data_IF_677979101858
#
_entry.id   IF_677979101858
#
_cell.length_a   1.000
_cell.length_b   1.000
_cell.length_c   1.000
_cell.angle_alpha   90.00
_cell.angle_beta   90.00
_cell.angle_gamma   90.00
#
_symmetry.space_group_name_H-M   'P 1'
#
loop_
_entity.id
_entity.type
_entity.pdbx_description
1 polymer ?
#
# COMPACT_ATOMS: atom_id res chain seq x y z
N UNK A 1 49.02 26.65 35.56
CA UNK A 1 47.47 26.91 36.24
C UNK A 1 46.55 27.66 35.09
N UNK A 2 46.39 26.59 34.03
CA UNK A 2 45.03 25.76 33.89
C UNK A 2 44.40 26.72 33.34
N UNK A 3 43.19 26.91 32.80
CA UNK A 3 42.40 25.47 32.29
C UNK A 3 41.96 25.15 31.03
N UNK A 4 41.90 24.08 30.34
CA UNK A 4 41.45 23.44 29.48
C UNK A 4 40.19 23.98 29.20
N UNK A 5 39.81 24.52 27.49
CA UNK A 5 38.44 24.37 27.23
C UNK A 5 38.26 23.25 26.47
N UNK A 6 37.04 22.15 26.27
CA UNK A 6 36.52 21.24 25.85
C UNK A 6 35.64 21.52 24.40
N UNK A 7 35.56 21.16 23.64
CA UNK A 7 34.51 20.89 22.48
C UNK A 7 33.84 19.80 22.32
N UNK A 8 32.83 19.95 22.61
CA UNK A 8 31.54 18.70 22.85
C UNK A 8 29.97 19.27 22.69
N UNK A 9 29.91 19.42 21.14
CA UNK A 9 28.73 19.64 20.27
C UNK A 9 28.93 19.63 18.59
N UNK A 10 29.38 18.58 18.60
CA UNK A 10 29.18 18.32 16.71
C UNK A 10 29.02 16.63 16.42
N UNK A 11 27.67 15.85 17.05
CA UNK A 11 27.72 14.69 16.93
C UNK A 11 26.54 14.03 15.89
N UNK A 12 25.81 15.11 16.36
CA UNK A 12 24.24 14.32 16.19
C UNK A 12 23.43 15.16 14.50
N UNK A 13 24.60 15.62 13.73
CA UNK A 13 23.91 16.24 12.22
C UNK A 13 24.10 15.18 11.13
N UNK A 14 25.01 14.41 11.26
CA UNK A 14 25.06 13.57 10.04
C UNK A 14 24.42 12.40 9.90
N UNK A 15 24.10 11.37 10.86
CA UNK A 15 23.17 10.64 10.59
C UNK A 15 22.04 10.70 9.83
N UNK A 16 21.12 11.78 10.02
CA UNK A 16 19.67 12.30 9.64
C UNK A 16 20.00 12.42 7.70
N UNK A 17 21.10 13.01 7.22
CA UNK A 17 21.01 13.26 5.99
C UNK A 17 20.88 11.81 5.19
N UNK A 18 21.30 11.06 5.12
CA UNK A 18 21.62 9.85 4.77
C UNK A 18 20.41 8.88 4.59
N UNK A 19 19.30 9.37 5.65
CA UNK A 19 18.69 8.07 5.63
C UNK A 19 17.11 8.97 4.43
N UNK A 20 17.46 10.26 4.57
CA UNK A 20 16.36 10.81 3.27
C UNK A 20 17.36 11.00 1.49
N UNK A 21 18.32 11.05 1.79
CA UNK A 21 19.08 10.46 0.42
C UNK A 21 18.43 9.15 -0.26
N UNK A 22 18.40 8.29 0.56
CA UNK A 22 17.54 6.63 0.57
C UNK A 22 16.50 6.67 0.08
N UNK A 23 15.84 7.36 0.27
CA UNK A 23 13.90 7.46 0.35
C UNK A 23 13.99 8.34 -1.17
N UNK A 24 14.76 9.23 -1.64
CA UNK A 24 14.89 10.10 -2.90
C UNK A 24 15.19 9.19 -4.05
N UNK A 25 16.52 8.61 -4.02
CA UNK A 25 16.86 7.30 -4.59
C UNK A 25 15.69 6.32 -5.02
N UNK A 26 15.10 5.92 -4.53
CA UNK A 26 13.59 4.71 -4.91
C UNK A 26 12.47 5.65 -6.00
N UNK A 27 12.58 6.53 -5.86
CA UNK A 27 11.26 7.53 -6.34
C UNK A 27 11.74 7.68 -7.90
N UNK A 28 13.33 7.37 -8.16
CA UNK A 28 13.22 7.63 -9.63
C UNK A 28 13.65 6.25 -10.64
N UNK A 29 13.52 5.33 -9.90
CA UNK A 29 13.47 3.87 -10.60
C UNK A 29 11.54 3.44 -11.34
N UNK A 30 10.60 4.21 -10.68
CA UNK A 30 9.78 3.78 -11.58
C UNK A 30 8.43 4.46 -12.74
N UNK A 31 9.58 5.22 -13.58
CA UNK A 31 9.54 5.83 -15.08
C UNK A 31 10.41 5.17 -16.09
N UNK A 32 9.92 3.80 -16.44
CA UNK A 32 10.41 3.51 -18.11
C UNK A 32 9.03 2.61 -18.44
N UNK A 33 7.65 2.85 -19.02
CA UNK A 33 7.66 2.08 -20.33
C UNK A 33 6.75 2.93 -21.16
N UNK A 34 7.62 3.17 -22.19
CA UNK A 34 7.11 4.33 -23.02
C UNK A 34 6.26 3.61 -23.57
N UNK A 35 4.85 4.11 -24.23
CA UNK A 35 4.66 3.92 -25.70
C UNK A 35 3.94 4.88 -26.19
N UNK A 36 4.84 5.70 -27.10
CA UNK A 36 4.17 6.99 -27.90
C UNK A 36 3.53 6.69 -28.91
N UNK A 37 2.30 7.23 -29.31
CA UNK A 37 1.08 7.24 -30.21
C UNK A 37 1.04 8.70 -29.91
N UNK A 38 1.86 9.58 -31.36
CA UNK A 38 1.54 10.97 -31.97
C UNK A 38 0.63 10.78 -32.77
N UNK A 39 -0.83 11.53 -32.32
CA UNK A 39 -1.24 11.75 -33.25
C UNK A 39 -1.76 13.38 -33.09
N UNK A 40 -1.23 14.73 -33.43
CA UNK A 40 -1.73 16.08 -33.87
C UNK A 40 -1.72 15.94 -35.45
N UNK A 41 -2.75 16.07 -36.15
CA UNK A 41 -3.23 16.92 -37.10
C UNK A 41 -4.77 16.69 -37.73
N UNK A 42 -5.33 17.87 -37.94
CA UNK A 42 -7.23 17.67 -38.28
C UNK A 42 -7.36 17.05 -39.74
N UNK A 43 -8.20 16.67 -40.47
CA UNK A 43 -9.02 17.28 -41.74
C UNK A 43 -9.85 16.26 -41.94
N UNK A 44 -11.03 16.82 -42.14
CA UNK A 44 -12.70 17.02 -42.70
C UNK A 44 -13.79 15.56 -43.21
N UNK A 45 -14.02 15.62 -43.04
CA UNK A 45 -15.07 14.29 -43.94
C UNK A 45 -15.16 14.70 -45.48
N UNK A 46 -15.66 13.59 -46.03
CA UNK A 46 -17.18 13.39 -46.67
C UNK A 46 -17.53 12.06 -46.83
N UNK A 47 -18.76 12.36 -46.66
CA UNK A 47 -20.14 11.65 -47.06
C UNK A 47 -19.57 10.11 -48.46
N UNK A 48 -19.93 8.76 -48.14
CA UNK A 48 -20.96 7.87 -48.97
C UNK A 48 -20.62 6.47 -48.57
N UNK A 49 -22.35 6.36 -48.40
CA UNK A 49 -23.11 4.82 -48.77
C UNK A 49 -22.61 3.92 -49.52
N UNK A 50 -22.40 2.76 -48.88
CA UNK A 50 -23.18 1.78 -50.17
C UNK A 50 -23.28 0.72 -49.29
N UNK A 51 -24.01 -0.24 -49.03
CA UNK A 51 -24.68 -1.54 -48.36
C UNK A 51 -23.92 -3.05 -49.00
N UNK A 52 -23.70 -3.95 -48.39
CA UNK A 52 -23.84 -5.55 -48.51
C UNK A 52 -23.81 -6.25 -47.02
N UNK A 53 -23.70 -7.19 -46.66
CA UNK A 53 -24.91 -8.15 -46.46
C UNK A 53 -23.98 -10.05 -46.57
N UNK A 54 -24.46 -10.33 -44.93
CA UNK A 54 -24.36 -11.91 -45.42
C UNK A 54 -23.20 -12.42 -45.71
N UNK A 55 -22.49 -13.45 -44.37
CA UNK A 55 -22.90 -15.06 -44.46
C UNK A 55 -21.81 -15.26 -43.04
N UNK A 56 -22.22 -16.71 -43.20
CA UNK A 56 -22.22 -17.74 -41.66
C UNK A 56 -21.77 -18.71 -41.54
N UNK A 57 -21.11 -19.81 -40.60
CA UNK A 57 -20.80 -20.99 -40.42
C UNK A 57 -18.99 -20.74 -40.24
N UNK A 58 -18.49 -22.13 -39.95
CA UNK A 58 -19.31 -23.05 -38.92
C UNK A 58 -17.98 -23.75 -37.87
N UNK A 59 -18.39 -24.37 -36.97
CA UNK A 59 -17.53 -25.57 -36.24
C UNK A 59 -16.01 -26.10 -36.28
N UNK A 60 -15.25 -26.65 -35.54
CA UNK A 60 -14.45 -27.97 -35.22
C UNK A 60 -13.54 -27.92 -34.28
N UNK A 61 -13.78 -28.84 -33.41
CA UNK A 61 -12.69 -29.06 -32.07
C UNK A 61 -11.73 -30.64 -32.69
N UNK A 62 -10.92 -31.38 -31.82
CA UNK A 62 -10.81 -31.31 -30.50
C UNK A 62 -9.35 -32.13 -30.65
N UNK A 63 -8.95 -31.91 -28.85
CA UNK A 63 -8.06 -32.91 -28.07
C UNK A 63 -6.61 -32.62 -28.16
N UNK A 64 -5.87 -33.12 -27.21
CA UNK A 64 -5.62 -33.63 -25.90
C UNK A 64 -4.20 -33.81 -25.44
N UNK A 65 -3.83 -33.82 -23.77
CA UNK A 65 -2.82 -34.89 -23.34
C UNK A 65 -1.94 -34.30 -23.38
N UNK A 66 -0.66 -34.30 -22.50
CA UNK A 66 -0.75 -35.61 -20.77
C UNK A 66 0.30 -35.11 -19.85
N UNK A 67 0.22 -35.10 -18.40
CA UNK A 67 1.40 -34.74 -17.69
C UNK A 67 2.67 -35.90 -17.38
N UNK A 68 2.98 -35.24 -16.42
CA UNK A 68 4.51 -36.11 -16.31
C UNK A 68 5.46 -35.44 -15.51
N UNK A 69 5.43 -35.71 -14.15
CA UNK A 69 6.25 -35.53 -13.21
C UNK A 69 7.12 -37.01 -12.98
N UNK A 70 8.40 -36.11 -12.51
CA UNK A 70 9.43 -37.18 -11.70
C UNK A 70 11.01 -37.28 -11.65
N UNK A 71 11.89 -37.30 -11.12
CA UNK A 71 11.93 -36.86 -9.70
C UNK A 71 13.36 -37.10 -9.36
N UNK A 72 14.42 -36.70 -8.07
CA UNK A 72 15.42 -36.55 -7.96
C UNK A 72 15.78 -38.09 -7.17
N UNK A 73 17.37 -38.26 -7.01
CA UNK A 73 17.82 -38.87 -6.48
C UNK A 73 18.95 -39.05 -5.79
N UNK A 74 19.15 -38.50 -4.45
CA UNK A 74 20.18 -37.56 -3.58
C UNK A 74 20.42 -39.33 -3.05
N UNK A 75 22.12 -40.01 -2.71
CA UNK A 75 22.73 -40.34 -2.25
C UNK A 75 23.50 -40.24 -1.13
N UNK A 76 23.30 -41.04 0.48
CA UNK A 76 23.29 -40.81 1.43
C UNK A 76 24.47 -42.10 1.67
N UNK A 77 25.35 -41.80 2.60
CA UNK A 77 25.83 -42.94 3.73
C UNK A 77 27.09 -42.38 4.47
N UNK A 78 27.09 -42.83 5.82
CA UNK A 78 27.85 -42.53 7.05
C UNK A 78 28.49 -43.83 7.91
N UNK A 79 29.37 -43.17 8.67
CA UNK A 79 29.43 -44.28 9.51
C UNK A 79 30.35 -43.03 10.69
N UNK A 80 30.19 -42.99 12.01
CA UNK A 80 30.54 -43.70 13.52
C UNK A 80 31.78 -43.67 13.82
N UNK A 81 31.55 -43.81 15.35
CA UNK A 81 32.49 -43.36 16.29
C UNK A 81 33.87 -44.14 16.91
N UNK A 82 34.17 -44.41 18.20
CA UNK A 82 35.17 -43.51 18.53
C UNK A 82 36.12 -45.02 19.53
N UNK A 83 37.48 -44.55 20.02
CA UNK A 83 37.35 -44.15 21.38
C UNK A 83 38.62 -43.45 21.91
N UNK A 84 38.42 -42.72 23.01
CA UNK A 84 39.61 -42.43 24.23
C UNK A 84 41.03 -41.26 24.38
N UNK A 85 40.52 -40.40 25.27
CA UNK A 85 41.54 -39.68 26.60
C UNK A 85 42.87 -39.85 26.44
N UNK A 86 43.15 -38.37 26.43
CA UNK A 86 44.44 -38.00 27.83
C UNK A 86 43.64 -36.23 28.55
N UNK A 87 43.92 -36.31 29.30
CA UNK A 87 44.09 -34.97 30.35
C UNK A 87 45.28 -34.14 29.69
N UNK A 88 45.37 -32.83 30.11
CA UNK A 88 46.28 -32.14 31.06
C UNK A 88 46.02 -30.29 31.00
N UNK A 89 45.62 -29.92 32.35
CA UNK A 89 45.53 -29.00 32.89
C UNK A 89 46.69 -28.00 32.38
N UNK A 90 46.26 -26.16 32.29
CA UNK A 90 47.18 -25.58 32.54
C UNK A 90 46.58 -24.22 32.85
N UNK A 91 46.38 -23.40 33.47
CA UNK A 91 45.94 -22.37 33.83
C UNK A 91 46.72 -20.70 33.16
N UNK A 92 45.67 -20.10 32.45
CA UNK A 92 46.06 -18.50 32.46
C UNK A 92 45.07 -17.60 32.26
N UNK A 93 44.25 -16.99 32.81
CA UNK A 93 43.93 -15.67 33.32
C UNK A 93 43.90 -15.14 32.07
N UNK A 94 42.72 -14.67 31.54
CA UNK A 94 42.70 -13.19 30.89
C UNK A 94 40.59 -12.36 30.71
N UNK A 95 40.34 -11.74 31.13
CA UNK A 95 39.14 -10.92 31.39
C UNK A 95 38.26 -11.10 30.51
N UNK A 96 37.23 -11.04 30.64
CA UNK A 96 36.12 -10.69 30.44
C UNK A 96 35.82 -10.84 28.57
N UNK A 97 35.18 -11.61 28.44
CA UNK A 97 34.26 -11.87 26.88
C UNK A 97 33.12 -10.88 27.15
N UNK A 98 32.73 -9.77 27.64
CA UNK A 98 32.09 -9.18 26.75
C UNK A 98 31.73 -9.62 25.55
N UNK A 99 30.11 -10.67 25.90
CA UNK A 99 29.18 -10.79 24.59
C UNK A 99 29.08 -9.90 23.82
N UNK A 100 29.98 -10.06 22.33
CA UNK A 100 29.51 -9.05 21.58
C UNK A 100 28.18 -9.54 20.59
N UNK A 101 27.30 -9.39 21.13
CA UNK A 101 26.13 -10.23 20.71
C UNK A 101 25.24 -8.78 19.87
N UNK A 102 25.47 -9.46 18.21
CA UNK A 102 25.02 -9.07 17.12
C UNK A 102 22.85 -8.75 17.32
N UNK A 103 22.84 -8.82 18.36
CA UNK A 103 21.78 -8.36 19.01
C UNK A 103 21.40 -7.06 19.73
N UNK A 104 22.52 -6.39 20.08
CA UNK A 104 23.14 -5.00 21.12
C UNK A 104 22.63 -3.83 20.07
N UNK A 105 22.86 -4.15 18.76
CA UNK A 105 22.67 -2.73 17.66
C UNK A 105 21.37 -2.52 16.67
N UNK A 106 21.30 -1.38 17.64
CA UNK A 106 19.65 -0.83 16.85
C UNK A 106 19.49 -0.33 15.29
N UNK A 107 18.64 -1.26 14.17
CA UNK A 107 19.12 -1.14 12.84
C UNK A 107 18.68 0.24 12.24
N UNK A 108 18.45 1.38 12.92
CA UNK A 108 17.85 2.62 12.58
C UNK A 108 19.23 3.46 12.77
N UNK A 109 19.56 3.46 13.84
CA UNK A 109 20.93 4.68 14.14
C UNK A 109 22.18 3.52 13.83
N UNK A 110 22.26 2.47 13.74
CA UNK A 110 23.58 1.78 13.51
C UNK A 110 24.23 1.59 14.86
N UNK A 111 23.72 1.88 16.29
CA UNK A 111 24.80 2.35 17.58
C UNK A 111 23.85 0.80 18.71
N UNK A 112 24.47 0.80 19.57
CA UNK A 112 23.71 -0.10 20.66
C UNK A 112 22.41 0.65 21.28
N UNK A 113 21.69 -0.82 21.24
CA UNK A 113 20.10 -0.28 21.89
C UNK A 113 20.04 0.51 22.91
N UNK A 114 19.50 1.63 23.03
CA UNK A 114 19.17 2.51 24.18
C UNK A 114 17.48 2.41 24.49
N UNK A 115 17.60 2.00 25.59
CA UNK A 115 15.91 1.97 26.21
C UNK A 115 15.45 1.09 24.97
N UNK A 116 15.52 -0.31 25.04
CA UNK A 116 14.81 -1.28 23.71
C UNK A 116 13.41 -1.54 24.08
N UNK A 117 13.01 -1.47 22.53
CA UNK A 117 11.35 -1.86 22.28
C UNK A 117 11.59 -2.98 21.36
N UNK A 118 11.03 -3.88 21.84
CA UNK A 118 10.58 -4.66 20.78
C UNK A 118 9.69 -5.32 20.33
N UNK A 119 9.54 -5.07 18.59
CA UNK A 119 7.72 -5.40 18.28
C UNK A 119 7.94 -6.94 18.71
N UNK A 120 6.45 -7.09 17.55
CA UNK A 120 5.33 -8.35 17.60
C UNK A 120 6.64 -9.10 16.80
N UNK A 121 7.26 -8.41 15.34
CA UNK A 121 7.56 -9.38 14.57
C UNK A 121 9.44 -9.52 15.10
N UNK A 122 9.60 -9.19 16.51
CA UNK A 122 11.03 -9.65 17.08
C UNK A 122 12.19 -8.86 16.55
N UNK A 123 11.94 -7.58 15.77
CA UNK A 123 12.59 -6.71 15.38
C UNK A 123 12.86 -5.85 17.10
N UNK A 124 13.80 -5.00 16.96
CA UNK A 124 14.62 -3.99 18.26
C UNK A 124 15.10 -3.36 17.96
N UNK A 125 14.55 -2.10 18.88
CA UNK A 125 15.06 -0.83 18.49
C UNK A 125 15.32 -0.02 19.59
N UNK A 126 15.98 1.40 19.67
CA UNK A 126 15.91 2.24 20.35
C UNK A 126 14.84 2.74 20.56
N UNK A 127 13.81 3.05 21.66
CA UNK A 127 12.42 3.46 21.81
C UNK A 127 12.22 4.80 20.89
N UNK A 128 13.49 5.53 21.21
CA UNK A 128 13.45 7.19 20.03
C UNK A 128 13.71 6.90 18.88
N UNK A 129 14.38 6.16 18.57
CA UNK A 129 14.42 5.74 17.04
C UNK A 129 12.89 4.90 16.04
N UNK A 130 12.30 4.28 17.20
CA UNK A 130 11.11 3.59 17.41
C UNK A 130 10.13 4.44 17.03
N UNK A 131 9.97 5.38 17.75
CA UNK A 131 8.70 6.33 18.17
C UNK A 131 9.30 7.52 16.46
N UNK A 132 10.31 8.04 16.68
CA UNK A 132 10.54 9.24 15.40
C UNK A 132 10.16 7.98 13.58
N UNK A 133 10.71 6.78 13.46
CA UNK A 133 10.00 6.08 12.80
C UNK A 133 8.83 5.98 12.64
N UNK A 134 8.02 5.59 14.00
CA UNK A 134 6.32 5.72 13.95
C UNK A 134 5.71 6.40 13.46
N UNK A 135 6.75 8.14 13.28
CA UNK A 135 5.65 9.45 13.59
C UNK A 135 5.95 9.98 11.57
N UNK A 136 6.60 9.30 11.15
CA UNK A 136 7.06 9.23 9.48
C UNK A 136 5.92 7.94 8.71
N UNK A 137 6.46 6.75 9.22
CA UNK A 137 5.81 5.71 8.19
C UNK A 137 4.49 4.76 9.00
N UNK A 138 3.90 5.11 10.44
CA UNK A 138 3.10 4.94 10.75
C UNK A 138 3.57 3.89 11.91
N UNK A 139 2.40 3.06 12.51
CA UNK A 139 2.63 1.70 13.32
C UNK A 139 3.32 0.53 12.53
N UNK A 140 4.01 0.48 11.52
CA UNK A 140 5.05 -0.37 10.64
C UNK A 140 6.37 -0.86 11.38
N UNK A 141 6.85 -1.95 11.02
CA UNK A 141 8.04 -2.46 11.50
C UNK A 141 9.18 -1.75 10.27
N UNK A 142 10.08 -1.08 10.67
CA UNK A 142 11.33 -0.11 9.60
C UNK A 142 11.81 -1.17 8.71
N UNK A 143 12.32 -1.97 9.42
CA UNK A 143 12.86 -3.46 8.77
C UNK A 143 11.70 -4.54 8.12
N UNK A 144 11.17 -5.35 8.35
CA UNK A 144 9.80 -6.16 7.80
C UNK A 144 9.30 -5.64 7.28
N UNK A 145 8.68 -4.61 7.57
CA UNK A 145 7.27 -4.08 7.13
C UNK A 145 5.60 -4.18 7.71
N UNK A 146 6.32 -5.78 8.88
CA UNK A 146 4.62 -5.87 9.49
C UNK A 146 4.13 -4.97 10.16
N UNK A 147 2.89 -4.45 10.24
CA UNK A 147 2.08 -3.69 10.61
C UNK A 147 1.10 -4.25 11.83
N UNK A 148 1.84 -3.15 13.19
CA UNK A 148 1.48 -3.74 14.53
C UNK A 148 0.36 -2.86 15.52
N UNK A 149 -0.12 -1.58 14.62
CA UNK A 149 -1.60 -1.27 15.04
C UNK A 149 -2.27 -0.36 13.36
N UNK A 150 -3.36 0.57 13.91
CA UNK A 150 -3.72 0.81 13.00
C UNK A 150 -3.04 2.16 12.45
N UNK A 151 -3.08 1.51 10.28
CA UNK A 151 -2.73 2.66 9.63
C UNK A 151 -3.76 3.31 9.26
N UNK A 152 -3.24 4.65 9.68
CA UNK A 152 -4.37 6.02 9.13
C UNK A 152 -3.28 6.67 8.00
N UNK A 153 -4.50 6.91 7.10
CA UNK A 153 -4.34 7.97 5.48
C UNK A 153 -4.49 9.01 6.42
N UNK A 154 -4.34 9.91 5.47
CA UNK A 154 -4.31 11.47 5.22
C UNK A 154 -5.92 12.70 5.04
N UNK A 155 -7.02 11.80 4.41
CA UNK A 155 -8.10 11.43 4.16
C UNK A 155 -8.29 13.10 5.37
N UNK A 156 -9.10 14.54 4.80
CA UNK A 156 -9.71 15.28 5.44
C UNK A 156 -10.47 15.26 6.35
N UNK A 157 -11.62 15.54 7.36
CA UNK A 157 -12.50 15.44 7.78
C UNK A 157 -13.79 15.77 7.27
N UNK A 158 -14.65 14.75 7.23
CA UNK A 158 -15.85 14.73 6.99
C UNK A 158 -17.03 13.29 7.59
N UNK A 159 -17.92 13.56 6.18
CA UNK A 159 -18.99 12.54 6.47
C UNK A 159 -19.19 11.20 5.47
N UNK A 160 -19.19 10.19 5.87
CA UNK A 160 -20.00 9.14 5.20
C UNK A 160 -21.56 8.62 5.72
N UNK A 161 -22.20 9.11 4.68
CA UNK A 161 -23.54 8.30 5.40
C UNK A 161 -23.97 6.97 4.20
N UNK A 162 -24.85 6.21 4.24
CA UNK A 162 -25.34 5.28 3.19
C UNK A 162 -26.87 5.41 3.58
N UNK A 163 -27.56 4.84 2.43
CA UNK A 163 -28.95 4.47 2.32
C UNK A 163 -29.18 3.01 1.41
N UNK A 164 -30.02 2.33 1.82
CA UNK A 164 -30.53 1.26 0.89
C UNK A 164 -31.91 1.90 -0.20
N UNK A 165 -31.91 1.66 -1.63
CA UNK A 165 -32.71 2.13 -2.89
C UNK A 165 -33.01 0.77 -3.01
N UNK A 166 -34.57 0.92 -3.47
CA UNK A 166 -35.04 -0.97 -3.65
C UNK A 166 -34.25 -0.70 -5.41
N UNK A 167 -33.98 0.03 -6.08
CA UNK A 167 -33.38 -0.18 -7.71
C UNK A 167 -32.46 -1.41 -7.66
N UNK A 168 -32.26 -2.21 -8.20
CA UNK A 168 -31.20 -3.00 -9.03
C UNK A 168 -30.21 -2.30 -9.63
N UNK A 169 -29.15 -2.65 -9.28
CA UNK A 169 -27.92 -2.48 -10.49
C UNK A 169 -27.99 -3.00 -11.59
N UNK A 170 -27.72 -2.60 -12.67
CA UNK A 170 -27.52 -3.52 -14.00
C UNK A 170 -26.15 -4.83 -13.71
N UNK A 171 -26.21 -5.83 -13.56
CA UNK A 171 -25.92 -6.92 -13.50
C UNK A 171 -26.41 -7.92 -12.19
N UNK A 172 -27.02 -7.37 -11.17
CA UNK A 172 -27.13 -7.32 -10.17
C UNK A 172 -29.05 -7.68 -9.77
N UNK A 173 -29.68 -8.29 -10.39
CA UNK A 173 -31.02 -8.48 -10.19
C UNK A 173 -31.23 -9.39 -8.94
N UNK A 174 -32.66 -8.35 -8.34
CA UNK A 174 -32.94 -9.32 -7.31
C UNK A 174 -31.98 -8.90 -5.93
N UNK A 175 -31.70 -7.89 -6.05
CA UNK A 175 -31.34 -6.95 -4.93
C UNK A 175 -31.45 -5.39 -4.98
N UNK A 176 -31.39 -4.89 -4.03
CA UNK A 176 -31.26 -3.65 -3.82
C UNK A 176 -30.20 -2.66 -4.23
N UNK A 177 -30.16 -1.59 -4.25
CA UNK A 177 -28.66 -0.64 -4.53
C UNK A 177 -28.54 0.01 -2.78
N UNK A 178 -27.21 -0.07 -2.88
CA UNK A 178 -26.82 0.97 -1.59
C UNK A 178 -26.40 2.15 -1.92
N UNK A 179 -26.69 3.18 -1.53
CA UNK A 179 -26.23 4.32 -1.95
C UNK A 179 -25.27 4.83 -0.82
N UNK A 180 -23.56 5.23 -0.93
CA UNK A 180 -22.83 6.06 -0.20
C UNK A 180 -23.01 7.35 -0.69
N UNK A 181 -22.95 8.11 0.19
CA UNK A 181 -22.68 9.42 0.00
C UNK A 181 -21.16 10.19 1.35
N UNK A 182 -20.23 10.33 0.25
CA UNK A 182 -19.32 11.27 1.21
C UNK A 182 -19.14 12.35 1.22
N UNK A 183 -19.09 13.51 1.92
CA UNK A 183 -19.14 14.96 2.19
C UNK A 183 -18.00 15.48 2.47
N UNK A 184 -17.20 16.08 2.13
CA UNK A 184 -16.13 17.18 2.60
C UNK A 184 -16.32 18.34 2.83
N UNK A 185 -16.25 19.23 3.70
CA UNK A 185 -15.99 20.55 3.51
C UNK A 185 -15.14 21.01 3.26
N UNK A 186 -14.48 22.38 2.81
CA UNK A 186 -13.71 22.91 2.29
C UNK A 186 -12.96 23.65 3.49
N UNK A 187 -11.41 22.98 3.90
CA UNK A 187 -10.97 23.26 4.54
C UNK A 187 -9.58 23.84 4.66
N UNK A 188 -8.49 23.53 6.01
CA UNK A 188 -7.26 23.69 5.55
C UNK A 188 -6.54 22.32 5.74
N UNK A 189 -5.54 22.30 5.12
CA UNK A 189 -4.38 21.22 4.83
C UNK A 189 -3.40 21.02 6.11
N UNK A 190 -3.60 19.78 6.80
CA UNK A 190 -2.72 19.54 7.43
C UNK A 190 -1.18 19.22 7.68
N UNK A 191 -0.37 18.53 8.04
CA UNK A 191 1.16 18.74 7.71
C UNK A 191 1.30 17.74 7.39
N UNK A 192 0.28 16.55 7.24
CA UNK A 192 0.57 15.61 6.24
C UNK A 192 0.29 15.36 4.81
N UNK A 193 -0.42 16.74 4.45
CA UNK A 193 -1.06 16.99 2.87
C UNK A 193 -0.16 17.54 2.17
N UNK A 194 0.10 17.81 0.86
CA UNK A 194 1.08 18.64 0.14
C UNK A 194 1.34 20.08 0.23
N UNK A 195 0.45 20.82 0.43
CA UNK A 195 0.68 22.37 1.33
C UNK A 195 0.09 22.66 2.80
N UNK A 196 0.61 21.78 3.88
CA UNK A 196 0.25 22.60 4.90
C UNK A 196 -0.31 23.91 5.51
N UNK A 197 -0.77 23.80 5.64
CA UNK A 197 -1.79 25.44 6.12
C UNK A 197 -2.50 25.97 5.05
N UNK A 198 -2.63 25.44 3.65
CA UNK A 198 -3.40 26.30 2.67
C UNK A 198 -4.72 25.85 2.75
N UNK A 199 -5.71 26.61 1.95
CA UNK A 199 -6.88 26.11 1.90
C UNK A 199 -7.00 24.72 0.84
N UNK A 200 -7.91 23.85 0.75
CA UNK A 200 -8.25 23.06 0.19
C UNK A 200 -9.74 23.02 -0.06
N UNK A 201 -10.42 22.90 -1.01
CA UNK A 201 -11.68 22.90 -1.51
C UNK A 201 -12.12 21.24 -1.30
N UNK A 202 -13.64 21.17 -0.59
CA UNK A 202 -14.57 20.34 -0.05
C UNK A 202 -15.06 19.59 -1.65
N UNK A 203 -15.46 18.60 -0.88
CA UNK A 203 -16.36 18.03 -2.30
C UNK A 203 -17.49 17.07 -1.61
N UNK A 204 -18.66 16.58 -2.47
CA UNK A 204 -19.52 15.93 -2.05
C UNK A 204 -19.45 14.58 -3.43
N UNK A 205 -19.93 13.56 -3.32
CA UNK A 205 -19.13 12.11 -4.29
C UNK A 205 -19.94 11.22 -3.31
N UNK A 206 -20.88 10.71 -4.45
CA UNK A 206 -21.79 9.22 -4.50
C UNK A 206 -21.22 8.45 -5.10
N UNK A 207 -21.41 7.25 -4.27
CA UNK A 207 -20.93 5.94 -4.82
C UNK A 207 -22.16 4.79 -4.97
N UNK A 208 -22.03 3.39 -5.49
CA UNK A 208 -23.12 2.79 -5.55
C UNK A 208 -22.74 1.05 -5.28
N UNK A 209 -23.06 0.35 -4.34
CA UNK A 209 -22.85 -0.87 -4.19
C UNK A 209 -24.20 -1.89 -4.76
N UNK A 210 -24.16 -3.05 -5.19
CA UNK A 210 -25.73 -3.91 -4.96
C UNK A 210 -25.79 -4.39 -3.53
N UNK A 211 -27.06 -4.43 -3.17
CA UNK A 211 -27.67 -4.59 -1.79
C UNK A 211 -27.99 -5.90 -1.63
N UNK A 212 -26.71 -6.55 -1.71
CA UNK A 212 -26.44 -7.76 -1.69
C UNK A 212 -25.65 -8.24 -0.33
N UNK A 213 -25.03 -9.66 -0.37
CA UNK A 213 -24.47 -9.96 0.62
C UNK A 213 -22.98 -9.41 0.83
N UNK A 214 -22.35 -9.69 -0.44
CA UNK A 214 -21.23 -9.13 -1.04
C UNK A 214 -21.20 -7.91 -0.98
N UNK A 215 -22.06 -6.50 -1.35
CA UNK A 215 -21.83 -5.39 -1.13
C UNK A 215 -22.08 -4.58 0.17
N UNK A 216 -22.98 -5.57 0.96
CA UNK A 216 -22.99 -5.34 2.49
C UNK A 216 -21.07 -5.91 3.10
N UNK A 217 -21.11 -6.87 2.68
CA UNK A 217 -18.96 -6.65 3.03
C UNK A 217 -18.16 -6.07 2.63
N UNK A 218 -18.47 -5.42 1.32
CA UNK A 218 -17.44 -4.53 0.85
C UNK A 218 -17.97 -2.55 1.76
N UNK A 219 -19.54 -2.78 2.12
CA UNK A 219 -19.88 -1.62 2.88
C UNK A 219 -19.20 -1.65 3.74
N UNK A 220 -18.77 -2.53 4.88
CA UNK A 220 -18.36 -2.48 5.86
C UNK A 220 -16.59 -2.40 6.12
N UNK A 221 -15.88 -2.53 4.88
CA UNK A 221 -14.84 -2.36 4.62
C UNK A 221 -14.25 -1.10 4.13
N UNK A 222 -15.33 -0.52 2.98
CA UNK A 222 -15.05 0.93 2.95
C UNK A 222 -15.52 2.22 4.22
N UNK A 223 -16.38 1.79 5.05
CA UNK A 223 -16.27 2.02 6.35
C UNK A 223 -15.36 1.93 7.16
N UNK A 224 -14.66 1.11 7.00
CA UNK A 224 -13.72 0.34 8.34
C UNK A 224 -12.24 1.54 7.33
N UNK A 225 -11.78 1.82 6.30
CA UNK A 225 -11.21 2.06 5.36
C UNK A 225 -11.73 3.56 5.53
N UNK A 226 -12.63 4.50 5.86
CA UNK A 226 -12.90 5.87 6.20
C UNK A 226 -12.57 6.41 7.61
N UNK A 227 -13.07 5.51 8.19
CA UNK A 227 -12.95 5.46 9.48
C UNK A 227 -11.60 5.61 9.90
N UNK A 228 -10.06 4.88 8.71
CA UNK A 228 -8.78 4.63 9.11
C UNK A 228 -8.43 6.08 8.03
N UNK A 229 -9.35 6.94 7.15
CA UNK A 229 -8.56 7.96 6.73
C UNK A 229 -8.09 7.55 5.48
N UNK A 230 -8.57 6.35 4.56
CA UNK A 230 -8.00 6.16 3.50
C UNK A 230 -8.63 6.12 2.30
N UNK A 231 -10.00 6.54 2.25
CA UNK A 231 -10.55 6.67 0.81
C UNK A 231 -10.06 7.96 -0.13
N UNK A 232 -9.87 8.82 0.71
CA UNK A 232 -9.85 10.36 -0.04
C UNK A 232 -8.35 10.92 0.78
N UNK A 233 -7.70 11.42 -0.01
CA UNK A 233 -6.65 12.78 0.14
C UNK A 233 -6.98 13.77 -0.25
N UNK A 234 -6.39 14.64 0.15
CA UNK A 234 -5.80 16.44 -0.95
C UNK A 234 -4.79 15.76 -1.28
N UNK A 235 -4.88 16.52 -2.94
CA UNK A 235 -4.23 16.84 -3.84
C UNK A 235 -4.84 17.00 -5.23
N UNK A 236 -3.72 17.08 -6.43
CA UNK A 236 -4.25 17.05 -7.69
C UNK A 236 -5.54 16.43 -8.38
N UNK A 237 -6.34 16.99 -8.69
CA UNK A 237 -7.47 16.55 -9.66
C UNK A 237 -7.17 16.34 -10.94
N UNK A 238 -6.95 15.03 -10.89
CA UNK A 238 -6.76 13.84 -12.48
C UNK A 238 -7.68 14.60 -13.36
N UNK A 239 -8.87 14.83 -13.43
CA UNK A 239 -9.43 14.98 -14.34
C UNK A 239 -10.06 16.76 -14.69
N UNK A 240 -9.75 17.92 -13.79
CA UNK A 240 -9.70 19.21 -14.02
C UNK A 240 -8.47 19.61 -13.80
N UNK A 241 -7.35 19.23 -12.93
CA UNK A 241 -5.63 19.81 -13.28
C UNK A 241 -5.70 20.09 -11.86
N UNK A 242 -6.57 20.59 -11.13
CA UNK A 242 -7.12 21.92 -10.53
C UNK A 242 -5.88 20.95 -9.05
N UNK A 243 -5.32 21.66 -8.15
CA UNK A 243 -4.37 21.61 -7.05
C UNK A 243 -5.49 21.78 -5.31
N UNK A 244 -4.62 21.51 -4.93
CA UNK A 244 -5.09 21.68 -3.62
C UNK A 244 -6.90 20.92 -3.19
N UNK A 245 -7.11 19.43 -4.00
CA UNK A 245 -8.52 19.18 -3.80
C UNK A 245 -8.70 17.84 -3.19
N UNK A 246 -9.53 17.87 -2.60
CA UNK A 246 -10.20 16.50 -2.02
C UNK A 246 -10.13 15.28 -2.92
N UNK A 247 -9.76 14.35 -3.23
CA UNK A 247 -9.41 13.59 -3.79
C UNK A 247 -9.55 12.07 -4.19
N UNK A 248 -9.92 11.09 -4.89
CA UNK A 248 -9.85 9.52 -4.30
C UNK A 248 -8.50 8.85 -3.84
N UNK A 249 -8.25 7.97 -3.40
CA UNK A 249 -7.13 7.62 -2.72
C UNK A 249 -7.18 5.69 -2.97
N UNK A 250 -7.22 6.20 -4.17
CA UNK A 250 -6.91 4.56 -5.06
C UNK A 250 -7.70 3.32 -4.47
N UNK A 251 -8.47 3.48 -3.89
CA UNK A 251 -9.99 2.66 -3.34
C UNK A 251 -10.71 3.49 -4.81
N UNK A 252 -11.26 2.04 -5.41
CA UNK A 252 -11.93 2.42 -6.82
C UNK A 252 -13.67 2.37 -6.55
N UNK A 253 -14.27 3.37 -6.71
CA UNK A 253 -15.90 3.52 -6.53
C UNK A 253 -16.36 3.76 -7.63
N UNK A 254 -17.79 2.93 -7.60
CA UNK A 254 -18.46 3.21 -8.56
C UNK A 254 -19.54 4.39 -8.22
N UNK A 255 -19.13 5.44 -8.97
CA UNK A 255 -20.05 6.85 -9.14
C UNK A 255 -21.20 6.86 -10.14
N UNK A 256 -21.38 5.99 -10.73
CA UNK A 256 -22.36 5.87 -12.02
C UNK A 256 -23.25 4.72 -11.55
N UNK A 257 -24.33 4.47 -11.66
CA UNK A 257 -25.38 3.12 -11.16
C UNK A 257 -25.62 2.68 -12.69
N UNK A 258 -24.77 3.29 -13.86
CA UNK A 258 -24.79 2.76 -15.08
C UNK A 258 -23.64 3.25 -16.42
N UNK A 259 -23.51 2.40 -17.35
CA UNK A 259 -22.44 3.48 -18.09
C UNK A 259 -21.26 2.37 -18.48
N UNK A 260 -21.27 1.08 -17.48
CA UNK A 260 -19.99 0.10 -17.56
C UNK A 260 -18.81 0.88 -16.90
N UNK A 261 -17.91 -0.01 -16.93
CA UNK A 261 -16.52 0.04 -16.11
C UNK A 261 -15.64 2.05 -17.03
N UNK A 262 -16.22 1.92 -17.85
CA UNK A 262 -15.75 3.59 -19.03
C UNK A 262 -16.41 4.67 -18.00
N UNK A 263 -17.48 4.36 -17.36
CA UNK A 263 -18.26 5.70 -16.76
C UNK A 263 -18.35 5.23 -15.50
N UNK A 264 -17.22 4.79 -14.69
CA UNK A 264 -17.31 4.06 -13.29
C UNK A 264 -18.49 3.45 -13.28
N UNK A 265 -19.24 3.07 -13.72
CA UNK A 265 -20.33 2.09 -13.59
C UNK A 265 -20.95 1.44 -14.12
N UNK A 266 -22.01 0.47 -14.11
CA UNK A 266 -22.71 -0.92 -13.88
C UNK A 266 -22.72 -1.01 -15.29
N UNK A 267 -23.11 -2.06 -15.59
CA UNK A 267 -22.58 -3.40 -15.07
C UNK A 267 -21.08 -3.26 -15.41
N UNK A 268 -20.60 -4.22 -14.06
CA UNK A 268 -19.15 -4.23 -13.97
C UNK A 268 -18.49 -5.69 -13.57
N UNK A 269 -18.73 -6.63 -13.88
CA UNK A 269 -18.85 -8.29 -12.85
C UNK A 269 -17.35 -8.65 -12.10
N UNK A 270 -16.27 -7.25 -11.98
CA UNK A 270 -14.86 -7.74 -11.59
C UNK A 270 -14.93 -6.53 -10.63
N UNK A 271 -15.81 -5.80 -10.24
CA UNK A 271 -15.99 -4.49 -9.68
C UNK A 271 -15.86 -4.91 -8.15
N UNK A 272 -16.27 -5.62 -7.34
CA UNK A 272 -16.28 -6.24 -5.62
C UNK A 272 -15.42 -6.86 -5.83
N UNK A 273 -14.69 -7.83 -6.65
CA UNK A 273 -13.82 -8.24 -6.29
C UNK A 273 -12.49 -7.30 -6.44
N UNK A 274 -12.21 -6.29 -7.45
CA UNK A 274 -11.10 -5.57 -7.37
C UNK A 274 -10.96 -4.25 -6.25
N UNK A 275 -12.21 -3.98 -5.93
CA UNK A 275 -12.56 -2.57 -4.38
C UNK A 275 -12.11 -3.75 -3.41
N UNK A 276 -12.57 -5.05 -3.29
CA UNK A 276 -11.80 -5.91 -1.78
C UNK A 276 -9.90 -5.45 -2.58
N UNK A 277 -9.55 -5.95 -3.20
CA UNK A 277 -7.88 -5.92 -3.52
C UNK A 277 -7.64 -4.68 -3.54
N UNK A 278 -8.26 -3.50 -3.46
CA UNK A 278 -7.83 -1.80 -3.49
C UNK A 278 -7.70 -1.73 -2.01
N UNK A 279 -8.61 -2.43 -1.58
CA UNK A 279 -8.84 -2.04 0.61
C UNK A 279 -7.42 -2.72 0.78
N UNK A 280 -7.33 -4.38 0.62
CA UNK A 280 -6.52 -4.57 1.03
C UNK A 280 -5.46 -4.30 1.11
N UNK A 281 -4.75 -4.40 -0.41
CA UNK A 281 -3.32 -3.13 -0.67
C UNK A 281 -3.13 -1.89 0.60
N UNK A 282 -4.33 -1.28 1.12
CA UNK A 282 -4.11 -0.51 2.09
C UNK A 282 -4.00 -0.79 3.44
N UNK A 283 -4.27 -2.27 3.42
CA UNK A 283 -4.39 -2.99 5.12
C UNK A 283 -5.23 -2.94 5.40
N UNK A 284 -7.03 -3.12 4.48
CA UNK A 284 -7.88 -3.10 5.22
C UNK A 284 -8.70 -4.59 4.86
N UNK A 285 -8.84 -5.48 5.84
CA UNK A 285 -9.37 -6.68 5.50
C UNK A 285 -10.37 -6.97 6.81
#
# INVERSE_FOLDING_TARGET
LGSLVSPEMDRYCVGFSYFMALSLLLCQFANFSSCNFDLNKPITRPLRSTRHKDASGLNGLPKKSSCGTERKEDSKQPSLIPPTAQQNAEASTKKGASGDSKDDFCPICLDRLIKQKQLRCKHTFCDECLQASLKHIGPMCPVCKDVFGVMEGDQPDGVMTWSSDSSSLPGFSGCGCIVITYTFPSGKQAEKHPNPGQPYQGTNRTAYLPDNEEGQEVLKLLKKAFDQKMIFTVGTSRTSGLDNQVIWNDISHKTSKTGGPQRYGYPDPDYLRKVKEDLKAKGIE
#
